data_IF_540245555933
#
_entry.id   IF_540245555933
#
_cell.length_a   1.000
_cell.length_b   1.000
_cell.length_c   1.000
_cell.angle_alpha   90.00
_cell.angle_beta   90.00
_cell.angle_gamma   90.00
#
_symmetry.space_group_name_H-M   'P 1'
#
loop_
_entity.id
_entity.type
_entity.pdbx_description
1 polymer ?
#
# COMPACT_ATOMS: atom_id res chain seq x y z
N UNK A 1 -13.86 8.22 55.62
CA UNK A 1 -13.32 7.82 55.96
C UNK A 1 -11.93 7.84 55.09
N UNK A 2 -11.31 8.69 54.37
CA UNK A 2 -10.22 9.62 55.30
C UNK A 2 -9.53 9.00 56.20
N UNK A 3 -7.69 8.82 56.91
CA UNK A 3 -6.87 10.02 55.93
C UNK A 3 -6.02 8.98 56.35
N UNK A 4 -4.61 9.81 55.22
CA UNK A 4 -3.49 10.13 55.33
C UNK A 4 -2.39 8.96 56.27
N UNK A 5 -1.37 8.98 56.00
CA UNK A 5 0.01 9.81 55.80
C UNK A 5 0.55 8.93 56.61
N UNK A 6 2.43 8.67 56.70
CA UNK A 6 3.30 9.50 56.27
C UNK A 6 4.89 9.00 56.20
N UNK A 7 5.60 8.92 55.34
CA UNK A 7 6.87 9.15 54.98
C UNK A 7 8.03 9.05 55.92
N UNK A 8 9.17 8.20 55.82
CA UNK A 8 10.60 8.71 55.99
C UNK A 8 11.73 7.86 54.92
N UNK A 9 12.23 8.50 54.39
CA UNK A 9 13.44 8.28 53.44
C UNK A 9 14.36 7.91 54.37
N UNK A 10 15.45 7.02 54.48
CA UNK A 10 16.80 6.94 54.64
C UNK A 10 17.84 6.60 53.68
N UNK A 11 18.21 7.33 52.65
CA UNK A 11 18.99 6.50 51.43
C UNK A 11 19.92 8.27 50.84
N UNK A 12 20.91 7.69 51.57
CA UNK A 12 22.09 8.69 51.04
C UNK A 12 22.97 8.31 49.37
N UNK A 13 22.63 9.73 48.87
CA UNK A 13 23.25 9.97 47.11
C UNK A 13 24.50 9.23 47.03
N UNK A 14 24.85 8.25 46.23
CA UNK A 14 26.65 8.20 45.75
C UNK A 14 25.92 8.14 44.15
N UNK A 15 26.85 9.07 43.63
CA UNK A 15 27.07 9.87 42.11
C UNK A 15 27.60 7.84 41.15
N UNK A 16 26.85 7.63 40.36
CA UNK A 16 27.38 6.50 39.63
C UNK A 16 26.66 5.42 39.73
N UNK A 17 26.00 4.52 39.08
CA UNK A 17 24.83 3.77 38.43
C UNK A 17 23.79 3.42 39.14
N UNK A 18 22.55 3.26 38.68
CA UNK A 18 21.76 2.71 38.42
C UNK A 18 21.05 2.27 37.10
N UNK A 19 21.55 1.06 36.82
CA UNK A 19 20.29 0.38 36.16
C UNK A 19 19.01 -0.51 36.53
N UNK A 20 18.15 0.65 36.84
CA UNK A 20 16.79 -0.09 37.48
C UNK A 20 15.43 -0.32 36.39
N UNK A 21 15.20 -1.27 35.66
CA UNK A 21 14.10 -1.66 35.22
C UNK A 21 13.03 -1.00 36.04
N UNK A 22 12.18 -0.32 35.03
CA UNK A 22 10.34 0.37 35.53
C UNK A 22 9.98 0.10 34.57
N UNK A 23 8.81 -0.30 33.79
CA UNK A 23 7.83 -0.81 32.89
C UNK A 23 7.47 0.72 32.65
N UNK A 24 6.76 1.02 31.47
CA UNK A 24 5.64 1.51 30.64
C UNK A 24 6.10 3.11 30.80
N UNK A 25 7.15 3.40 29.58
CA UNK A 25 6.46 5.17 29.01
C UNK A 25 7.62 4.95 27.87
N UNK A 26 7.44 5.37 27.07
CA UNK A 26 8.19 6.19 25.97
C UNK A 26 8.77 7.17 25.72
N UNK A 27 9.92 7.28 26.70
CA UNK A 27 10.74 8.85 26.67
C UNK A 27 11.25 9.41 25.29
N UNK A 28 10.93 10.28 24.89
CA UNK A 28 11.34 11.18 23.60
C UNK A 28 12.51 12.00 24.22
N UNK A 29 13.74 11.38 23.94
CA UNK A 29 15.13 12.33 23.85
C UNK A 29 14.75 13.54 22.88
N UNK A 30 14.45 14.52 23.45
CA UNK A 30 14.95 15.94 22.59
C UNK A 30 16.42 16.21 23.09
N UNK A 31 17.66 15.40 21.98
CA UNK A 31 19.07 15.87 22.40
C UNK A 31 18.65 17.12 21.07
N UNK A 32 18.62 18.15 21.69
CA UNK A 32 19.30 19.64 21.21
C UNK A 32 20.87 19.57 20.93
N UNK A 33 21.50 19.54 19.70
CA UNK A 33 22.67 19.59 19.86
C UNK A 33 23.20 20.85 19.57
N UNK A 34 24.19 21.22 20.54
CA UNK A 34 24.82 22.56 20.70
C UNK A 34 25.53 23.27 19.25
N UNK A 35 25.16 24.54 18.86
CA UNK A 35 25.58 24.79 17.52
C UNK A 35 27.09 25.24 17.94
N UNK A 36 28.43 24.83 17.38
CA UNK A 36 29.59 25.12 17.42
C UNK A 36 30.16 25.28 15.97
N UNK A 37 29.88 26.99 16.11
CA UNK A 37 30.28 27.94 14.98
C UNK A 37 31.80 27.48 14.63
N UNK A 38 32.16 26.69 13.26
CA UNK A 38 33.62 27.83 13.14
C UNK A 38 33.87 27.04 11.20
N UNK A 39 33.85 28.46 10.41
CA UNK A 39 34.30 28.00 9.18
C UNK A 39 33.40 28.43 7.91
N UNK A 40 32.90 29.53 7.84
CA UNK A 40 32.54 30.09 6.61
C UNK A 40 33.02 29.71 5.54
N UNK A 41 33.33 28.45 4.86
CA UNK A 41 33.77 28.68 3.13
C UNK A 41 32.07 28.84 2.78
N UNK A 42 31.79 29.68 1.29
CA UNK A 42 30.33 29.87 0.96
C UNK A 42 29.94 28.36 0.47
N UNK A 43 29.13 27.87 1.62
CA UNK A 43 28.54 26.84 1.26
C UNK A 43 27.05 27.28 0.23
N UNK A 44 27.02 26.97 -0.66
CA UNK A 44 25.74 27.11 -1.71
C UNK A 44 24.81 27.05 -0.66
N UNK A 45 23.58 27.75 -1.14
CA UNK A 45 22.57 27.81 -0.01
C UNK A 45 22.03 26.48 0.01
N UNK A 46 22.00 25.45 1.24
CA UNK A 46 21.17 23.91 1.50
C UNK A 46 20.37 24.27 1.04
N UNK A 47 19.73 23.59 -0.23
CA UNK A 47 18.32 23.79 -0.51
C UNK A 47 17.13 23.35 0.26
N UNK A 48 16.40 24.30 0.06
CA UNK A 48 15.23 24.26 1.49
C UNK A 48 14.44 22.40 1.32
N UNK A 49 13.87 22.05 2.49
CA UNK A 49 13.91 20.86 3.11
C UNK A 49 12.46 20.38 1.23
N UNK A 50 11.51 21.22 1.22
CA UNK A 50 10.59 21.58 0.25
C UNK A 50 11.00 20.94 -1.06
N UNK A 51 12.48 22.37 -1.86
CA UNK A 51 13.03 21.98 -2.60
C UNK A 51 13.74 20.49 -2.85
N UNK A 52 14.24 19.45 -1.99
CA UNK A 52 14.15 18.51 -2.09
C UNK A 52 13.33 17.75 -2.02
N UNK A 53 12.28 17.69 -1.71
CA UNK A 53 10.96 16.74 -1.37
C UNK A 53 10.49 16.86 -3.25
N UNK A 54 9.98 18.11 -3.85
CA UNK A 54 10.03 18.80 -5.02
C UNK A 54 11.16 17.91 -6.17
N UNK A 55 12.38 17.68 -5.87
CA UNK A 55 13.22 17.11 -6.58
C UNK A 55 13.06 15.52 -6.97
N UNK A 56 12.75 14.75 -5.45
CA UNK A 56 12.72 13.96 -5.80
C UNK A 56 11.47 13.72 -6.53
N UNK A 57 10.40 14.16 -6.34
CA UNK A 57 9.21 14.06 -7.17
C UNK A 57 9.33 13.79 -8.66
N UNK A 58 9.78 15.13 -9.00
CA UNK A 58 10.36 15.18 -10.42
C UNK A 58 11.41 14.20 -11.42
N UNK A 59 12.29 13.86 -9.81
CA UNK A 59 13.12 12.78 -11.07
C UNK A 59 12.46 11.37 -10.92
N UNK A 60 11.95 11.26 -9.72
CA UNK A 60 10.42 9.84 -9.64
C UNK A 60 9.69 10.13 -10.86
N UNK A 61 9.18 10.69 -11.20
CA UNK A 61 8.38 11.14 -12.03
C UNK A 61 9.05 11.03 -13.65
N UNK A 62 10.63 11.52 -14.02
CA UNK A 62 11.20 11.50 -15.09
C UNK A 62 11.55 9.82 -15.21
N UNK A 63 11.65 9.43 -13.85
CA UNK A 63 12.18 8.05 -14.28
C UNK A 63 11.60 7.25 -14.81
N UNK A 64 9.95 7.28 -14.34
CA UNK A 64 8.77 6.47 -14.80
C UNK A 64 8.87 6.74 -16.29
N UNK A 65 8.57 8.03 -16.69
CA UNK A 65 8.64 8.50 -18.17
C UNK A 65 9.56 7.56 -18.94
N UNK A 66 10.77 7.71 -18.50
CA UNK A 66 12.02 6.81 -19.16
C UNK A 66 12.15 5.91 -19.43
N UNK A 67 12.10 4.89 -18.08
CA UNK A 67 11.91 3.86 -17.84
C UNK A 67 10.76 2.89 -19.19
N UNK A 68 11.26 2.85 -19.56
CA UNK A 68 10.72 1.40 -20.99
C UNK A 68 9.76 2.64 -21.66
N UNK A 69 9.57 1.21 -22.79
CA UNK A 69 7.59 1.86 -23.95
C UNK A 69 7.01 0.60 -23.61
N UNK A 70 6.04 0.45 -23.94
CA UNK A 70 4.71 -0.64 -23.80
C UNK A 70 5.38 -1.25 -25.19
N UNK A 71 5.37 -2.53 -25.40
CA UNK A 71 5.58 -3.29 -26.58
C UNK A 71 4.37 -2.65 -27.43
N UNK A 72 4.79 -2.75 -28.79
CA UNK A 72 3.39 -2.40 -29.79
C UNK A 72 2.47 -3.02 -30.00
N UNK A 73 3.14 -4.49 -29.46
CA UNK A 73 1.82 -5.59 -30.01
C UNK A 73 0.91 -6.22 -28.60
N UNK A 74 1.35 -5.09 -27.08
CA UNK A 74 0.97 -5.63 -25.67
C UNK A 74 -0.51 -6.03 -25.87
N UNK A 75 -0.69 -7.05 -25.71
CA UNK A 75 -2.16 -7.76 -25.06
C UNK A 75 -2.92 -7.29 -24.09
N UNK A 76 -3.97 -6.11 -24.20
CA UNK A 76 -4.21 -5.51 -22.49
C UNK A 76 -5.43 -6.65 -21.89
N UNK A 77 -6.25 -7.61 -22.87
CA UNK A 77 -6.55 -8.80 -22.37
C UNK A 77 -5.78 -9.60 -21.34
N UNK A 78 -4.78 -10.00 -21.53
CA UNK A 78 -3.85 -10.54 -20.83
C UNK A 78 -3.22 -10.18 -19.55
N UNK A 79 -3.57 -10.35 -18.05
CA UNK A 79 -2.83 -9.68 -17.27
C UNK A 79 -1.20 -9.66 -17.04
N UNK A 80 -0.77 -8.63 -16.15
CA UNK A 80 0.61 -9.32 -15.86
C UNK A 80 1.02 -10.41 -15.61
N UNK A 81 -0.12 -10.91 -14.65
CA UNK A 81 0.62 -12.48 -14.11
C UNK A 81 -0.18 -12.50 -13.28
N UNK A 82 -0.31 -14.05 -12.67
CA UNK A 82 -0.79 -14.79 -11.24
C UNK A 82 0.70 -15.49 -10.93
N UNK A 83 0.42 -15.06 -9.29
CA UNK A 83 1.33 -16.34 -8.84
C UNK A 83 0.58 -17.09 -7.60
N UNK A 84 0.85 -18.17 -7.17
CA UNK A 84 0.29 -18.94 -5.96
C UNK A 84 0.85 -18.57 -4.80
N UNK A 85 0.54 -18.49 -3.46
CA UNK A 85 1.39 -18.46 -2.15
C UNK A 85 0.20 -19.01 -1.57
N UNK A 86 1.40 -18.90 -0.16
CA UNK A 86 0.78 -19.15 0.84
C UNK A 86 -0.13 -17.96 1.47
N UNK A 87 -1.66 -17.65 1.99
CA UNK A 87 -2.19 -16.80 2.41
C UNK A 87 -2.86 -17.30 3.95
N UNK A 88 -3.49 -16.96 4.84
CA UNK A 88 -4.25 -17.17 5.82
C UNK A 88 -6.09 -16.72 5.79
N UNK A 89 -6.69 -17.64 6.38
CA UNK A 89 -8.02 -17.94 6.52
C UNK A 89 -8.19 -17.89 8.05
N UNK A 90 -8.63 -17.60 9.14
CA UNK A 90 -8.73 -17.85 10.48
C UNK A 90 -7.53 -18.11 11.44
N UNK A 91 -6.43 -17.38 11.36
CA UNK A 91 -5.17 -17.93 11.26
C UNK A 91 -4.50 -18.93 11.03
N UNK A 92 -4.99 -19.64 9.95
CA UNK A 92 -4.74 -20.99 9.59
C UNK A 92 -3.76 -20.49 7.98
N UNK A 93 -2.53 -20.91 7.21
CA UNK A 93 -2.41 -21.02 6.26
C UNK A 93 -2.98 -21.91 5.37
N UNK A 94 -3.46 -21.12 4.31
CA UNK A 94 -3.67 -21.44 3.39
C UNK A 94 -3.63 -21.25 1.49
N UNK A 95 -3.89 -22.01 0.79
CA UNK A 95 -3.23 -21.81 -0.93
C UNK A 95 -4.45 -20.52 -1.12
N UNK A 96 -3.77 -19.27 -1.93
CA UNK A 96 -3.63 -18.39 -2.44
C UNK A 96 -3.39 -17.73 -3.65
N UNK A 97 -4.30 -17.53 -4.37
CA UNK A 97 -4.18 -17.05 -5.87
C UNK A 97 -3.91 -15.38 -5.35
N UNK A 98 -3.18 -14.79 -6.28
CA UNK A 98 -2.40 -13.50 -6.12
C UNK A 98 -2.76 -13.22 -8.16
N UNK A 99 -3.85 -12.32 -8.33
CA UNK A 99 -3.78 -11.94 -9.64
C UNK A 99 -3.42 -10.40 -9.98
N UNK A 100 -2.17 -10.12 -10.67
CA UNK A 100 -2.09 -9.00 -11.07
C UNK A 100 -2.67 -8.30 -12.43
N UNK A 101 -3.44 -7.36 -12.30
CA UNK A 101 -4.51 -7.11 -13.69
C UNK A 101 -3.12 -5.93 -14.27
N UNK A 102 -3.36 -5.58 -15.39
CA UNK A 102 -2.57 -5.08 -16.14
C UNK A 102 -3.77 -3.75 -16.59
N UNK A 103 -3.26 -2.64 -14.97
CA UNK A 103 -4.16 -1.55 -15.15
C UNK A 103 -3.93 -0.81 -16.24
N UNK A 104 -4.96 0.21 -16.17
CA UNK A 104 -4.65 2.27 -16.77
C UNK A 104 -3.57 2.77 -16.18
N UNK A 105 -2.88 2.30 -14.86
CA UNK A 105 -1.87 2.73 -13.98
C UNK A 105 -2.07 3.61 -12.70
N UNK A 106 -1.33 3.60 -11.54
CA UNK A 106 -1.95 4.47 -10.54
C UNK A 106 -1.93 5.90 -10.83
N UNK A 107 -3.06 6.71 -10.44
CA UNK A 107 -3.26 8.14 -10.51
C UNK A 107 -2.15 9.11 -9.73
N UNK A 108 -1.61 8.27 -8.33
CA UNK A 108 -0.22 8.81 -8.00
C UNK A 108 0.54 9.76 -8.77
N UNK A 109 0.83 8.74 -9.99
CA UNK A 109 2.32 8.60 -10.44
C UNK A 109 1.84 10.09 -11.16
N UNK A 110 0.41 10.01 -11.56
CA UNK A 110 0.07 11.83 -12.50
C UNK A 110 0.81 12.84 -12.04
N UNK A 111 -0.08 12.80 -10.19
CA UNK A 111 -0.20 13.90 -9.09
C UNK A 111 1.24 14.20 -9.05
N UNK A 112 2.21 12.71 -8.41
CA UNK A 112 3.39 13.06 -7.26
C UNK A 112 4.53 12.55 -8.43
N UNK A 113 4.18 12.18 -9.34
CA UNK A 113 5.64 11.01 -9.85
C UNK A 113 5.52 9.54 -8.97
N UNK A 114 4.60 9.59 -8.25
CA UNK A 114 4.44 8.51 -7.86
C UNK A 114 5.20 7.61 -6.49
N UNK A 115 4.91 6.24 -5.77
CA UNK A 115 5.57 6.05 -4.39
C UNK A 115 6.98 5.88 -4.88
N UNK A 116 8.11 6.26 -4.24
CA UNK A 116 9.69 6.29 -4.83
C UNK A 116 9.70 4.77 -5.11
N UNK A 117 9.88 4.09 -4.08
CA UNK A 117 10.01 3.00 -4.36
C UNK A 117 8.80 1.94 -5.22
N UNK A 118 8.18 2.24 -5.43
CA UNK A 118 7.09 1.49 -6.67
C UNK A 118 7.84 1.22 -8.36
N UNK A 119 8.03 0.02 -8.13
CA UNK A 119 8.58 0.30 -10.09
C UNK A 119 6.98 -0.55 -10.79
N UNK A 120 6.04 -0.91 -10.21
CA UNK A 120 5.08 -1.77 -10.95
C UNK A 120 4.68 -0.81 -11.76
N UNK A 121 4.12 0.25 -11.93
CA UNK A 121 3.92 1.88 -13.12
C UNK A 121 4.20 1.52 -14.48
N UNK A 122 5.21 0.85 -14.32
CA UNK A 122 6.35 0.11 -16.06
C UNK A 122 5.58 -1.09 -16.26
N UNK A 123 4.75 -2.03 -15.80
CA UNK A 123 4.07 -3.08 -16.08
C UNK A 123 2.48 -2.66 -16.14
N UNK A 124 2.17 -1.23 -15.97
CA UNK A 124 0.47 -1.32 -16.15
C UNK A 124 0.68 -0.58 -17.74
N UNK A 125 -0.43 0.16 -17.76
CA UNK A 125 -0.99 0.70 -19.76
C UNK A 125 -0.52 2.03 -19.38
N UNK A 126 0.18 2.57 -18.46
CA UNK A 126 0.89 4.11 -17.91
C UNK A 126 0.29 5.05 -18.90
N UNK A 127 -1.18 5.43 -18.25
CA UNK A 127 -2.16 6.07 -18.14
C UNK A 127 -2.96 6.02 -19.37
N UNK A 128 -3.06 4.92 -20.59
CA UNK A 128 -3.97 4.56 -21.22
C UNK A 128 -4.93 3.53 -20.45
N UNK A 129 -6.15 4.21 -20.44
CA UNK A 129 -7.12 3.83 -20.04
C UNK A 129 -7.47 2.07 -20.41
N UNK A 130 -7.79 1.43 -19.40
CA UNK A 130 -7.99 0.10 -19.36
C UNK A 130 -9.84 -0.06 -19.46
N UNK A 131 -10.30 -0.41 -20.59
CA UNK A 131 -11.90 -0.57 -20.28
C UNK A 131 -12.11 -1.78 -19.09
N UNK A 132 -13.56 -1.29 -19.04
CA UNK A 132 -14.14 -2.68 -17.86
C UNK A 132 -14.04 -4.22 -18.69
N UNK A 133 -14.17 -4.25 -19.87
CA UNK A 133 -14.25 -5.78 -21.03
C UNK A 133 -12.96 -6.07 -21.01
N UNK A 134 -11.97 -4.99 -21.04
CA UNK A 134 -10.13 -5.66 -20.94
C UNK A 134 -9.86 -6.00 -19.61
N UNK A 135 -10.55 -5.49 -18.47
CA UNK A 135 -10.11 -5.76 -17.22
C UNK A 135 -10.80 -7.38 -16.96
N UNK A 136 -12.02 -7.60 -17.23
CA UNK A 136 -13.30 -8.90 -17.16
C UNK A 136 -12.11 -10.20 -18.06
N UNK A 137 -11.98 -9.58 -19.53
CA UNK A 137 -10.76 -10.73 -20.17
C UNK A 137 -9.81 -10.86 -19.53
N UNK A 138 -8.94 -9.93 -18.51
CA UNK A 138 -7.86 -10.62 -18.40
C UNK A 138 -8.33 -11.29 -17.14
N UNK A 139 -9.13 -11.04 -16.50
CA UNK A 139 -9.76 -12.00 -15.12
C UNK A 139 -9.90 -13.40 -15.40
N UNK A 140 -11.41 -13.53 -16.65
CA UNK A 140 -11.36 -14.78 -17.54
C UNK A 140 -10.00 -15.76 -18.08
N UNK A 141 -8.72 -14.83 -18.70
CA UNK A 141 -7.71 -15.24 -19.01
C UNK A 141 -6.55 -16.38 -17.25
N UNK A 142 -7.34 -15.59 -16.70
CA UNK A 142 -6.66 -16.91 -15.57
C UNK A 142 -7.68 -17.44 -15.26
N UNK A 143 -9.16 -17.40 -15.44
CA UNK A 143 -9.78 -18.65 -15.25
C UNK A 143 -9.87 -19.57 -15.83
N UNK A 144 -8.95 -19.44 -17.31
CA UNK A 144 -9.42 -20.35 -18.17
C UNK A 144 -7.46 -21.36 -18.06
N UNK A 145 -6.82 -20.70 -16.98
CA UNK A 145 -5.19 -20.93 -17.17
C UNK A 145 -5.22 -21.76 -15.52
N UNK A 146 -6.00 -21.32 -14.65
CA UNK A 146 -5.72 -22.29 -13.11
C UNK A 146 -7.50 -22.38 -12.92
N UNK A 147 -7.66 -23.54 -12.03
CA UNK A 147 -8.80 -23.77 -11.40
C UNK A 147 -9.13 -23.03 -9.84
N UNK A 148 -10.10 -21.75 -10.03
CA UNK A 148 -9.95 -21.03 -9.06
C UNK A 148 -10.75 -21.64 -7.67
N UNK A 149 -11.40 -23.09 -7.86
CA UNK A 149 -11.79 -23.78 -7.17
C UNK A 149 -11.32 -24.07 -5.86
N UNK A 150 -9.89 -24.38 -6.53
CA UNK A 150 -8.45 -24.96 -5.49
C UNK A 150 -7.80 -23.56 -4.57
N UNK A 151 -8.58 -22.35 -4.67
CA UNK A 151 -7.81 -21.01 -3.73
C UNK A 151 -9.07 -20.65 -3.20
N UNK A 152 -8.40 -20.60 -1.21
CA UNK A 152 -9.90 -20.45 -0.87
C UNK A 152 -9.78 -19.15 -0.55
N UNK A 153 -8.12 -18.13 -1.16
CA UNK A 153 -8.23 -17.07 -0.82
C UNK A 153 -7.71 -16.54 -2.60
N UNK A 154 -8.81 -15.41 -3.09
CA UNK A 154 -7.68 -14.62 -4.31
C UNK A 154 -7.83 -13.32 -4.29
N UNK A 155 -6.87 -12.80 -4.81
CA UNK A 155 -6.50 -11.68 -4.56
C UNK A 155 -6.40 -10.83 -5.58
N UNK A 156 -7.01 -9.51 -5.92
CA UNK A 156 -6.83 -9.01 -6.94
C UNK A 156 -5.97 -7.72 -6.80
N UNK A 157 -5.43 -7.42 -7.96
CA UNK A 157 -4.03 -6.24 -7.46
C UNK A 157 -4.24 -5.59 -8.92
N UNK A 158 -4.45 -4.35 -8.82
CA UNK A 158 -4.48 -4.01 -10.01
C UNK A 158 -3.08 -2.65 -10.61
N UNK A 159 -2.08 -2.33 -8.81
CA UNK A 159 -1.41 -1.52 -8.72
C UNK A 159 -1.51 -0.18 -8.65
N UNK A 160 -2.35 -0.02 -7.98
CA UNK A 160 -2.63 0.97 -7.25
C UNK A 160 -3.94 1.14 -6.40
N UNK A 161 -5.30 1.49 -6.99
CA UNK A 161 -6.07 1.44 -6.12
C UNK A 161 -7.39 0.95 -6.79
N UNK A 162 -7.78 0.12 -6.55
CA UNK A 162 -9.15 -0.29 -7.04
C UNK A 162 -10.84 -0.14 -7.20
N UNK A 163 -10.54 1.07 -5.95
CA UNK A 163 -11.47 1.65 -5.43
C UNK A 163 -11.49 3.06 -6.77
N UNK A 164 -10.42 3.08 -7.31
CA UNK A 164 -10.77 4.62 -8.06
C UNK A 164 -10.80 4.04 -9.41
N UNK A 165 -12.11 5.08 -10.01
CA UNK A 165 -12.87 4.40 -11.09
C UNK A 165 -12.11 4.94 -12.33
N UNK A 166 -10.98 5.36 -12.18
CA UNK A 166 -10.27 5.97 -13.01
C UNK A 166 -9.09 4.77 -13.02
N UNK A 167 -8.88 4.41 -12.29
CA UNK A 167 -7.88 2.81 -12.07
C UNK A 167 -8.58 1.37 -11.92
N UNK A 168 -9.61 1.63 -11.75
CA UNK A 168 -10.58 0.04 -11.83
C UNK A 168 -12.10 0.12 -12.17
N UNK A 169 -12.40 0.12 -13.13
CA UNK A 169 -13.95 0.45 -13.65
C UNK A 169 -15.06 -0.08 -12.71
N UNK A 170 -15.94 0.26 -11.91
CA UNK A 170 -16.73 -0.42 -10.95
C UNK A 170 -17.59 -1.57 -11.61
N UNK A 171 -18.00 -1.30 -13.32
CA UNK A 171 -18.73 -2.52 -13.88
C UNK A 171 -17.69 -3.81 -13.93
N UNK A 172 -16.10 -3.92 -14.02
CA UNK A 172 -15.25 -4.59 -14.02
C UNK A 172 -15.46 -5.30 -12.53
N UNK A 173 -15.22 -4.90 -11.59
CA UNK A 173 -15.07 -5.09 -9.91
C UNK A 173 -16.51 -6.06 -9.72
N UNK A 174 -17.60 -5.30 -10.31
CA UNK A 174 -18.80 -6.24 -10.22
C UNK A 174 -19.41 -7.23 -10.90
N UNK A 175 -18.80 -7.53 -12.23
CA UNK A 175 -18.45 -8.65 -13.11
C UNK A 175 -17.25 -9.87 -12.47
N UNK A 176 -16.00 -9.15 -11.95
CA UNK A 176 -15.11 -9.94 -11.26
C UNK A 176 -15.38 -10.74 -9.81
N UNK A 177 -16.89 -9.85 -9.35
CA UNK A 177 -17.50 -10.43 -8.39
C UNK A 177 -18.67 -11.79 -9.04
N UNK A 178 -18.66 -11.48 -9.37
CA UNK A 178 -19.92 -12.13 -9.92
C UNK A 178 -19.19 -13.65 -10.71
N UNK A 179 -17.98 -13.68 -11.22
CA UNK A 179 -17.56 -14.91 -11.25
C UNK A 179 -16.69 -15.64 -9.99
N UNK A 180 -16.68 -14.54 -9.14
CA UNK A 180 -15.96 -15.22 -7.71
C UNK A 180 -17.16 -15.95 -7.09
N UNK A 181 -18.22 -15.72 -7.32
CA UNK A 181 -18.99 -15.81 -6.69
C UNK A 181 -19.98 -17.45 -7.00
N UNK A 182 -19.40 -17.51 -8.48
CA UNK A 182 -19.31 -19.14 -8.95
C UNK A 182 -18.70 -20.13 -8.13
N UNK A 183 -17.54 -19.94 -7.28
CA UNK A 183 -16.63 -20.95 -7.00
C UNK A 183 -17.07 -20.73 -5.17
N UNK A 184 -17.34 -22.17 -4.45
CA UNK A 184 -17.35 -22.18 -3.24
C UNK A 184 -16.48 -22.36 -2.52
N UNK A 185 -15.74 -22.37 -3.03
CA UNK A 185 -14.43 -22.68 -1.82
C UNK A 185 -13.30 -20.86 -2.07
N UNK A 186 -14.07 -20.16 -2.71
CA UNK A 186 -13.17 -18.72 -2.48
C UNK A 186 -14.05 -18.30 -1.17
N UNK A 187 -13.77 -17.93 0.01
CA UNK A 187 -13.89 -17.72 1.25
C UNK A 187 -13.47 -16.26 1.41
N UNK A 188 -12.50 -15.82 1.19
CA UNK A 188 -12.10 -14.32 1.39
C UNK A 188 -11.30 -13.91 -0.14
N UNK A 189 -11.79 -12.43 -0.56
CA UNK A 189 -11.11 -11.90 -1.52
C UNK A 189 -10.57 -10.42 -0.90
N UNK A 190 -9.26 -10.73 -0.97
CA UNK A 190 -8.11 -9.58 -0.82
C UNK A 190 -8.03 -8.75 -2.20
N UNK A 191 -8.06 -7.08 -1.90
CA UNK A 191 -7.80 -6.24 -2.82
C UNK A 191 -7.11 -4.95 -2.26
N UNK A 192 -6.19 -4.09 -2.88
CA UNK A 192 -5.09 -3.19 -2.37
C UNK A 192 -5.96 -1.58 -2.58
N UNK A 193 -5.74 -0.96 -1.72
CA UNK A 193 -6.39 0.70 -1.99
C UNK A 193 -5.16 1.42 -1.36
N UNK A 194 -5.62 2.63 -1.70
CA UNK A 194 -4.66 3.83 -0.88
C UNK A 194 -4.95 4.34 0.42
N UNK A 195 -4.87 4.73 1.41
CA UNK A 195 -4.99 5.31 2.63
C UNK A 195 -5.32 6.48 2.91
N UNK A 196 -5.24 7.45 1.54
CA UNK A 196 -5.81 8.71 1.62
C UNK A 196 -7.55 8.43 0.34
N UNK A 197 -7.48 7.33 0.27
CA UNK A 197 -8.90 6.69 -0.49
C UNK A 197 -9.85 6.77 0.78
N UNK A 198 -10.95 7.01 0.81
CA UNK A 198 -11.75 6.41 1.84
C UNK A 198 -13.72 5.74 1.59
N UNK A 199 -13.09 4.49 0.89
CA UNK A 199 -14.09 4.24 0.01
C UNK A 199 -15.26 3.83 0.79
N UNK A 200 -15.47 4.04 1.34
CA UNK A 200 -16.63 3.74 2.49
C UNK A 200 -17.80 3.46 1.38
N UNK A 201 -18.26 3.85 0.43
CA UNK A 201 -19.27 3.09 -0.35
C UNK A 201 -18.95 2.22 -1.14
N UNK A 202 -17.66 2.12 -1.91
CA UNK A 202 -17.20 1.18 -2.78
C UNK A 202 -16.94 0.11 -2.11
N UNK A 203 -16.40 -0.10 -1.14
CA UNK A 203 -15.43 -1.46 -0.38
C UNK A 203 -17.05 -1.81 0.32
N UNK A 204 -17.71 -0.72 0.57
CA UNK A 204 -20.19 -1.26 1.18
C UNK A 204 -20.76 -2.53 -0.45
N UNK A 205 -20.11 -1.39 -1.62
CA UNK A 205 -20.88 -2.32 -2.66
C UNK A 205 -20.05 -3.20 -2.99
N UNK A 206 -18.56 -3.34 -2.82
CA UNK A 206 -17.96 -4.66 -3.53
C UNK A 206 -18.77 -5.82 -2.43
N UNK A 207 -18.07 -5.62 -0.97
CA UNK A 207 -18.45 -6.63 0.14
C UNK A 207 -19.83 -6.87 0.04
N UNK A 208 -20.80 -6.18 -0.71
CA UNK A 208 -21.99 -6.60 -1.18
C UNK A 208 -22.39 -7.98 -2.33
N UNK A 209 -21.57 -7.22 -3.54
CA UNK A 209 -21.47 -7.88 -4.43
C UNK A 209 -20.47 -9.48 -4.18
N UNK A 210 -19.84 -9.64 -3.28
CA UNK A 210 -19.17 -10.07 -2.76
C UNK A 210 -20.13 -11.78 -2.19
N UNK A 211 -21.06 -11.76 -1.83
CA UNK A 211 -22.28 -12.44 -1.58
C UNK A 211 -21.77 -12.92 -0.12
N UNK A 212 -21.62 -12.47 1.11
CA UNK A 212 -21.21 -12.75 2.16
C UNK A 212 -19.55 -13.45 2.68
N UNK A 213 -18.74 -13.56 1.63
CA UNK A 213 -17.46 -14.10 1.20
C UNK A 213 -16.69 -12.60 2.54
N UNK A 214 -15.44 -13.05 2.78
CA UNK A 214 -14.52 -12.04 3.64
C UNK A 214 -13.75 -10.99 2.44
N UNK A 215 -13.75 -9.90 2.54
CA UNK A 215 -13.16 -9.19 2.42
C UNK A 215 -11.71 -8.11 2.99
N UNK A 216 -10.90 -8.09 2.34
CA UNK A 216 -10.02 -7.77 3.31
C UNK A 216 -9.21 -6.59 1.99
N UNK A 217 -8.82 -5.66 2.65
CA UNK A 217 -8.28 -4.38 2.27
C UNK A 217 -7.03 -4.08 2.16
N UNK A 218 -6.06 -4.62 1.89
CA UNK A 218 -4.33 -3.87 1.95
C UNK A 218 -4.50 -2.74 1.91
N UNK A 219 -3.82 -1.88 2.87
CA UNK A 219 -3.40 -0.20 2.15
C UNK A 219 -1.94 -0.49 2.19
N UNK A 220 -1.17 0.82 1.25
CA UNK A 220 0.04 0.84 1.25
C UNK A 220 0.32 1.77 2.16
N UNK A 221 0.35 1.67 3.44
CA UNK A 221 0.94 2.69 4.27
C UNK A 221 2.14 3.22 4.32
N UNK A 222 3.31 2.53 4.14
CA UNK A 222 4.92 2.92 3.73
C UNK A 222 5.46 3.42 5.09
N UNK A 223 4.78 4.49 5.26
CA UNK A 223 5.30 5.39 6.37
C UNK A 223 4.27 5.93 7.35
N UNK A 224 4.60 5.82 8.98
CA UNK A 224 3.90 7.16 9.80
C UNK A 224 4.45 8.30 9.81
N UNK A 225 5.42 8.53 8.97
CA UNK A 225 6.02 10.05 9.15
C UNK A 225 5.49 10.62 7.44
N UNK A 226 4.47 11.62 7.41
CA UNK A 226 3.94 12.36 6.59
C UNK A 226 4.67 12.70 5.62
N UNK A 227 5.83 13.27 6.17
CA UNK A 227 7.00 13.91 4.65
C UNK A 227 7.60 12.61 4.17
N UNK A 228 7.33 11.12 4.69
CA UNK A 228 8.22 10.34 3.87
C UNK A 228 6.90 9.38 3.17
N UNK A 229 5.81 9.70 3.84
CA UNK A 229 4.38 8.84 3.19
C UNK A 229 3.70 9.97 1.78
N UNK A 230 4.07 10.96 1.61
CA UNK A 230 3.49 12.15 0.68
C UNK A 230 4.69 12.23 -0.19
N UNK A 231 5.88 11.21 -0.16
CA UNK A 231 7.00 11.74 -1.37
C UNK A 231 6.11 11.21 -2.43
#
# INVERSE_FOLDING_TARGET
>A
MFWEGRTTIAGDMHPDRWCILREGGISILHRTIPDSNSGAEGFAALPAERDVLDEIRRLASRLRTENGSLPGDLDFNIPIGWEERIGHLDDRPIRRLIIFLRSTGCEWVEKTGGCTMCGFYCATARGREISAEEYIAQFEHVMDAVDLEDYPVVSIYNDGNIFNEREMPVAAIEKICSYINGYENIKKVVVESRIDYSPDEHVVRMKKALNGRQLEVAFGFESADPRVMNL
#
